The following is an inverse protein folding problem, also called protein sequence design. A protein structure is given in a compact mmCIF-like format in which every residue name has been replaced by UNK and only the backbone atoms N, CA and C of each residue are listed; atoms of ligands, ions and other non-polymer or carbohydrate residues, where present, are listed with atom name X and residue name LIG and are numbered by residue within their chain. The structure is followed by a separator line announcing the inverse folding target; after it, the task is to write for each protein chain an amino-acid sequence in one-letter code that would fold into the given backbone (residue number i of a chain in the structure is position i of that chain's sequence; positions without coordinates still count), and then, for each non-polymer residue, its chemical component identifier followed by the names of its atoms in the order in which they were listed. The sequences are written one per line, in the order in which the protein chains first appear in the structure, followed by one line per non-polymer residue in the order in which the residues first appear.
data_IF_266783212960
#
_entry.id   IF_266783212960
#
_cell.length_a   1.000
_cell.length_b   1.000
_cell.length_c   1.000
_cell.angle_alpha   90.00
_cell.angle_beta   90.00
_cell.angle_gamma   90.00
#
_symmetry.space_group_name_H-M   'P 1'
#
loop_
_entity.id
_entity.type
_entity.pdbx_description
1 polymer ?
#
# COMPACT_ATOMS: atom_id res chain seq x y z
N UNK A 1 26.62 8.02 14.77
CA UNK A 1 25.68 7.76 15.41
C UNK A 1 23.79 7.46 14.54
N UNK A 2 23.32 6.30 14.67
CA UNK A 2 21.97 6.41 14.12
C UNK A 2 21.35 6.89 15.68
N UNK A 3 20.07 7.74 14.86
CA UNK A 3 19.62 8.20 15.79
C UNK A 3 18.23 7.31 16.90
N UNK A 4 17.39 8.24 17.65
CA UNK A 4 16.32 6.97 18.07
C UNK A 4 15.53 6.67 17.24
N UNK A 5 14.91 5.37 17.13
CA UNK A 5 13.76 4.82 16.02
C UNK A 5 12.50 5.65 16.13
N UNK A 6 12.19 6.16 15.32
CA UNK A 6 10.54 6.92 15.00
C UNK A 6 9.97 5.70 14.60
N UNK A 7 8.70 5.53 14.79
CA UNK A 7 7.55 4.93 14.56
C UNK A 7 6.14 5.71 14.32
N UNK A 8 5.72 5.60 13.23
CA UNK A 8 4.30 6.29 13.04
C UNK A 8 3.36 5.33 12.55
N UNK A 9 2.06 5.38 13.03
CA UNK A 9 0.96 4.85 12.67
C UNK A 9 0.00 5.85 12.10
N UNK A 10 -0.70 5.37 10.99
CA UNK A 10 -1.95 5.48 10.20
C UNK A 10 -3.07 4.60 9.80
N UNK A 11 -4.32 5.19 10.78
CA UNK A 11 -5.67 4.50 10.45
C UNK A 11 -6.21 5.17 9.24
N UNK A 12 -6.87 4.60 8.25
CA UNK A 12 -7.33 4.78 7.01
C UNK A 12 -8.75 4.06 7.14
N UNK A 13 -9.37 4.45 6.16
CA UNK A 13 -10.64 3.81 6.15
C UNK A 13 -11.09 4.59 4.94
N UNK A 14 -11.05 3.68 3.19
CA UNK A 14 -11.53 4.36 2.18
C UNK A 14 -12.75 4.13 2.12
N UNK A 15 -13.69 5.33 0.97
CA UNK A 15 -14.87 5.05 0.82
C UNK A 15 -15.46 4.02 0.12
N UNK A 16 -16.50 3.54 0.00
CA UNK A 16 -16.89 2.52 -0.96
C UNK A 16 -17.16 2.98 -2.41
N UNK A 17 -16.32 3.58 -2.84
CA UNK A 17 -16.21 4.14 -4.30
C UNK A 17 -15.59 2.84 -4.87
N UNK A 18 -15.48 2.39 -5.89
CA UNK A 18 -14.87 1.62 -6.68
C UNK A 18 -13.25 2.07 -7.35
N UNK A 19 -12.32 1.56 -7.62
CA UNK A 19 -11.14 2.38 -8.51
C UNK A 19 -11.03 2.07 -9.52
N UNK A 20 -10.86 2.79 -10.46
CA UNK A 20 -10.93 2.78 -12.03
C UNK A 20 -9.30 3.41 -12.23
N UNK A 21 -8.49 2.67 -12.34
CA UNK A 21 -6.91 3.16 -12.86
C UNK A 21 -6.96 4.23 -14.56
N UNK A 22 -8.01 3.47 -15.68
CA UNK A 22 -8.15 4.06 -16.88
C UNK A 22 -8.75 5.14 -16.38
N UNK A 23 -9.59 5.29 -15.44
CA UNK A 23 -10.02 7.09 -15.73
C UNK A 23 -9.65 8.06 -14.24
N UNK A 24 -8.33 7.40 -13.78
CA UNK A 24 -7.47 7.95 -12.67
C UNK A 24 -8.25 8.21 -11.19
N UNK A 25 -8.68 6.91 -10.97
CA UNK A 25 -9.83 7.24 -9.67
C UNK A 25 -9.07 6.11 -8.83
N UNK A 26 -8.49 6.78 -7.77
CA UNK A 26 -7.53 5.55 -7.00
C UNK A 26 -8.28 6.29 -5.91
N UNK A 27 -8.28 4.81 -4.65
CA UNK A 27 -8.29 5.22 -3.35
C UNK A 27 -7.04 5.86 -2.87
N UNK A 28 -5.61 5.60 -3.30
CA UNK A 28 -4.35 6.31 -3.16
C UNK A 28 -3.63 6.10 -4.53
N UNK A 29 -2.71 7.19 -4.70
CA UNK A 29 -1.97 7.03 -5.67
C UNK A 29 -0.86 6.33 -5.53
N UNK A 30 -0.02 5.83 -6.63
CA UNK A 30 1.22 4.92 -6.51
C UNK A 30 2.12 6.18 -5.88
N UNK A 31 2.93 5.84 -4.82
CA UNK A 31 4.03 6.19 -3.75
C UNK A 31 4.67 4.92 -3.25
N UNK A 32 5.94 5.54 -2.55
CA UNK A 32 6.61 4.60 -1.58
C UNK A 32 6.47 4.93 -0.57
N UNK A 33 6.32 4.28 1.14
CA UNK A 33 6.61 4.48 2.66
C UNK A 33 7.93 5.45 2.49
N UNK A 34 7.79 6.31 3.48
CA UNK A 34 9.36 6.86 4.29
C UNK A 34 9.59 5.82 5.16
N UNK A 35 10.89 5.44 5.27
CA UNK A 35 11.59 4.81 6.33
C UNK A 35 12.04 3.31 6.07
N UNK A 36 12.26 2.59 6.80
CA UNK A 36 12.95 1.23 6.33
C UNK A 36 11.52 -0.17 6.31
N UNK A 37 10.76 -0.12 7.03
CA UNK A 37 9.96 -1.14 6.99
C UNK A 37 8.54 -0.39 7.06
N UNK A 38 7.36 -1.15 6.04
CA UNK A 38 6.29 -0.71 6.69
C UNK A 38 5.31 -1.69 7.43
N UNK A 39 4.74 -1.81 8.04
CA UNK A 39 3.69 -3.02 8.50
C UNK A 39 2.02 -2.94 8.52
N UNK A 40 1.69 -3.37 7.16
CA UNK A 40 0.21 -2.91 6.99
C UNK A 40 -0.80 -3.94 7.41
N UNK A 41 -1.86 -3.70 8.44
CA UNK A 41 -2.84 -4.67 8.75
C UNK A 41 -4.27 -4.43 7.74
N UNK A 42 -4.81 -5.11 7.15
CA UNK A 42 -5.85 -4.80 6.25
C UNK A 42 -6.76 -5.58 6.72
N UNK A 43 -8.28 -5.12 6.38
CA UNK A 43 -9.22 -6.44 6.69
C UNK A 43 -9.74 -7.02 5.53
N UNK A 44 -11.17 -7.41 4.69
CA UNK A 44 -11.28 -8.25 3.90
C UNK A 44 -11.54 -7.78 2.95
N UNK A 45 -11.47 -6.76 3.03
CA UNK A 45 -11.35 -5.25 1.68
C UNK A 45 -10.27 -5.20 0.27
N UNK A 46 -10.64 -6.06 -0.59
CA UNK A 46 -9.59 -5.90 -1.77
C UNK A 46 -9.23 -4.14 -2.60
N UNK A 47 -8.30 -3.79 -2.44
CA UNK A 47 -8.11 -2.75 -2.98
C UNK A 47 -6.41 -1.93 -2.87
N UNK A 48 -5.53 -2.93 -2.52
CA UNK A 48 -4.17 -2.77 -2.58
C UNK A 48 -3.38 -3.51 -3.99
N UNK A 49 -2.41 -2.66 -3.98
CA UNK A 49 -1.76 -3.53 -5.11
C UNK A 49 -0.15 -2.80 -5.10
N UNK A 50 0.68 -3.64 -4.94
CA UNK A 50 2.28 -3.44 -4.66
C UNK A 50 3.02 -3.27 -5.96
N UNK A 51 4.27 -2.56 -6.68
CA UNK A 51 5.16 -2.40 -7.73
C UNK A 51 6.19 -2.93 -6.94
N UNK A 52 6.61 -4.56 -7.39
CA UNK A 52 7.95 -4.74 -6.84
C UNK A 52 9.32 -3.89 -7.60
N UNK A 53 9.40 -3.49 -8.62
CA UNK A 53 10.49 -2.99 -9.57
C UNK A 53 9.64 -1.43 -9.99
N UNK A 54 9.56 -0.26 -9.20
CA UNK A 54 9.21 0.65 -9.57
C UNK A 54 9.49 1.46 -10.66
N UNK A 55 10.93 0.79 -11.03
CA UNK A 55 11.58 1.53 -12.29
C UNK A 55 11.54 0.58 -13.98
N UNK A 56 10.73 -0.51 -13.30
CA UNK A 56 10.78 -1.87 -14.82
C UNK A 56 9.32 -0.79 -15.80
N UNK A 57 9.76 -0.92 -17.19
CA UNK A 57 8.93 -0.49 -18.61
C UNK A 57 8.35 -1.95 -18.84
N UNK A 58 7.11 -1.92 -18.42
CA UNK A 58 6.05 -1.77 -17.88
C UNK A 58 6.26 -1.94 -16.78
N UNK A 59 5.88 -1.08 -15.40
CA UNK A 59 5.74 -1.46 -14.35
C UNK A 59 4.79 -2.38 -14.21
N UNK A 60 4.64 -3.85 -13.06
CA UNK A 60 3.52 -4.52 -13.14
C UNK A 60 3.13 -4.38 -11.72
N UNK A 61 1.91 -4.44 -11.60
CA UNK A 61 1.24 -4.25 -10.35
C UNK A 61 0.59 -5.24 -9.99
N UNK A 62 0.61 -5.70 -8.82
CA UNK A 62 0.27 -7.14 -8.25
C UNK A 62 -0.27 -6.79 -7.35
N UNK A 63 -2.55 -7.43 -7.28
CA UNK A 63 -3.01 -7.32 -6.32
C UNK A 63 -2.51 -8.13 -4.62
N UNK A 64 -2.55 -7.59 -3.79
CA UNK A 64 -2.78 -7.86 -2.49
C UNK A 64 -4.12 -8.50 -1.86
N UNK A 65 -3.90 -10.26 -1.86
CA UNK A 65 -4.73 -10.82 -1.34
C UNK A 65 -5.37 -10.15 -0.22
N UNK A 66 -6.82 -9.43 0.25
CA UNK A 66 -6.76 -9.34 1.83
C UNK A 66 -7.06 -10.46 2.68
N UNK A 67 -6.22 -10.19 3.59
CA UNK A 67 -6.52 -11.43 4.83
C UNK A 67 -6.48 -10.76 6.20
N UNK A 68 -7.24 -11.85 6.97
CA UNK A 68 -8.09 -11.07 8.07
C UNK A 68 -6.60 -11.32 8.93
N UNK A 69 -6.45 -9.73 9.51
CA UNK A 69 -5.46 -9.50 10.25
C UNK A 69 -3.91 -9.63 10.21
N UNK A 70 -4.02 -9.34 8.86
CA UNK A 70 -2.70 -9.83 8.39
C UNK A 70 -1.63 -8.85 8.34
N UNK A 71 -0.65 -9.13 8.60
CA UNK A 71 0.74 -7.98 8.46
C UNK A 71 1.02 -8.28 6.99
N UNK A 72 1.03 -7.14 6.06
CA UNK A 72 1.58 -6.92 4.73
C UNK A 72 3.11 -6.11 5.18
N UNK A 73 4.22 -6.57 4.90
CA UNK A 73 5.61 -5.96 4.72
C UNK A 73 5.64 -5.32 3.24
N UNK A 74 5.93 -4.26 3.40
CA UNK A 74 6.56 -3.59 2.17
C UNK A 74 8.56 -3.12 2.81
#
# INVERSE_FOLDING_TARGET
MLGEPIATLRLLHYGGQISDPTKGLFGAGAHTDYGLITLLATDEVSGLQICKDRDAKPQKWEDVAPLKGTTALD
#
